data_IF_797258833055
#
_entry.id   IF_797258833055
#
_cell.length_a   1.000
_cell.length_b   1.000
_cell.length_c   1.000
_cell.angle_alpha   90.00
_cell.angle_beta   90.00
_cell.angle_gamma   90.00
#
_symmetry.space_group_name_H-M   'P 1'
#
loop_
_entity.id
_entity.type
_entity.pdbx_description
1 polymer ?
#
# COMPACT_ATOMS: atom_id res chain seq x y z
N UNK A 1 6.23 -22.42 -31.22
CA UNK A 1 5.12 -21.88 -29.95
C UNK A 1 5.94 -21.41 -28.99
N UNK A 2 6.70 -20.35 -29.31
CA UNK A 2 7.92 -19.86 -27.68
C UNK A 2 7.23 -19.13 -26.54
N UNK A 3 6.87 -20.12 -25.98
CA UNK A 3 6.08 -20.00 -24.36
C UNK A 3 6.88 -18.69 -23.91
N UNK A 4 6.05 -17.59 -23.89
CA UNK A 4 6.93 -16.49 -22.98
C UNK A 4 6.70 -17.26 -21.40
N UNK A 5 8.05 -16.68 -20.82
CA UNK A 5 7.67 -17.08 -19.23
C UNK A 5 7.20 -16.34 -18.69
N UNK A 6 6.18 -17.20 -17.84
CA UNK A 6 5.51 -16.99 -17.00
C UNK A 6 6.04 -16.80 -15.43
N UNK A 7 6.65 -15.33 -15.32
CA UNK A 7 7.90 -14.78 -14.15
C UNK A 7 6.74 -14.60 -12.84
N UNK A 8 6.78 -15.80 -12.65
CA UNK A 8 5.99 -16.25 -11.07
C UNK A 8 7.02 -15.41 -10.04
N UNK A 9 7.11 -14.29 -10.33
CA UNK A 9 7.80 -13.50 -9.13
C UNK A 9 6.98 -12.45 -9.32
N UNK A 10 6.68 -11.59 -7.71
CA UNK A 10 7.42 -12.62 -6.45
C UNK A 10 6.66 -13.61 -5.82
N UNK A 11 7.68 -14.65 -5.40
CA UNK A 11 7.19 -16.24 -5.13
C UNK A 11 6.87 -15.61 -3.40
N UNK A 12 6.95 -14.61 -2.82
CA UNK A 12 7.09 -14.26 -1.49
C UNK A 12 6.49 -13.40 -1.22
N UNK A 13 5.81 -12.60 0.09
CA UNK A 13 5.41 -11.38 0.58
C UNK A 13 6.26 -10.03 0.54
N UNK A 14 7.59 -10.50 0.29
CA UNK A 14 8.71 -9.85 1.47
C UNK A 14 9.06 -8.68 0.64
N UNK A 15 8.46 -8.54 -0.48
CA UNK A 15 9.34 -7.62 -1.66
C UNK A 15 8.59 -7.37 -2.57
N UNK A 16 7.06 -7.42 -2.38
CA UNK A 16 6.14 -7.03 -3.00
C UNK A 16 5.55 -5.60 -2.98
N UNK A 17 5.13 -6.05 -2.06
CA UNK A 17 4.49 -4.11 -1.17
C UNK A 17 3.05 -3.58 -1.86
N UNK A 18 2.56 -4.74 -2.90
CA UNK A 18 1.28 -4.51 -3.29
C UNK A 18 0.07 -4.18 -2.70
N UNK A 19 0.37 -4.97 -1.38
CA UNK A 19 -1.25 -4.45 -0.46
C UNK A 19 -1.11 -3.45 0.12
N UNK A 20 -0.22 -2.22 0.27
CA UNK A 20 0.55 -1.40 0.98
C UNK A 20 0.27 0.24 -0.29
N UNK A 21 0.62 -0.48 -1.72
CA UNK A 21 0.64 0.45 -2.25
C UNK A 21 -1.25 0.82 -3.31
N UNK A 22 -1.63 2.39 -3.25
CA UNK A 22 -2.39 2.17 -3.72
C UNK A 22 -3.68 1.97 -2.71
N UNK A 23 -3.75 1.52 -1.75
CA UNK A 23 -4.91 1.64 -0.91
C UNK A 23 -5.36 2.93 -0.46
N UNK A 24 -4.41 3.85 0.07
CA UNK A 24 -4.39 5.26 0.51
C UNK A 24 -3.31 4.84 1.92
N UNK A 25 -4.14 5.28 2.77
CA UNK A 25 -3.51 5.71 4.39
C UNK A 25 -4.46 4.44 5.43
N UNK A 26 -4.57 3.56 5.93
CA UNK A 26 -5.89 3.13 6.31
C UNK A 26 -5.63 3.67 7.87
N UNK A 27 -4.15 4.18 8.35
CA UNK A 27 -3.90 4.51 9.62
C UNK A 27 -4.27 5.75 9.82
N UNK A 28 -4.65 6.51 8.99
CA UNK A 28 -5.63 7.19 9.22
C UNK A 28 -6.51 7.41 10.16
N UNK A 29 -7.57 6.49 10.27
CA UNK A 29 -8.34 6.11 11.45
C UNK A 29 -7.55 6.08 12.38
N UNK A 30 -6.81 5.38 13.11
CA UNK A 30 -6.07 6.15 14.47
C UNK A 30 -5.93 7.77 14.89
N UNK A 31 -6.03 8.28 13.66
CA UNK A 31 -5.77 9.92 14.20
C UNK A 31 -6.33 10.70 15.10
N UNK A 32 -5.90 11.41 16.41
CA UNK A 32 -7.08 12.01 16.74
C UNK A 32 -7.67 12.97 16.72
N UNK A 33 -8.93 12.82 16.97
CA UNK A 33 -9.93 14.01 16.08
C UNK A 33 -10.60 14.87 17.56
N UNK A 34 -10.21 15.92 17.41
CA UNK A 34 -10.33 17.28 18.58
C UNK A 34 -11.74 17.08 18.76
N UNK A 35 -12.99 16.58 17.38
CA UNK A 35 -14.22 17.11 18.14
C UNK A 35 -14.81 15.26 18.02
N UNK A 36 -14.23 14.33 18.09
CA UNK A 36 -14.90 13.26 18.46
C UNK A 36 -14.35 12.96 20.23
N UNK A 37 -15.40 12.28 20.88
CA UNK A 37 -15.14 12.11 22.15
C UNK A 37 -14.36 10.62 22.56
N UNK A 38 -13.30 10.73 21.75
CA UNK A 38 -12.10 9.55 22.31
C UNK A 38 -11.48 9.23 21.13
N UNK A 39 -10.77 8.36 21.41
CA UNK A 39 -9.62 6.89 20.14
C UNK A 39 -11.21 6.64 19.32
N UNK A 40 -10.28 6.25 18.10
CA UNK A 40 -11.23 5.43 17.43
C UNK A 40 -10.89 3.86 17.98
N UNK A 41 -12.19 2.81 17.86
CA UNK A 41 -12.12 1.47 18.40
C UNK A 41 -11.27 0.48 17.56
N UNK A 42 -10.76 0.97 16.84
CA UNK A 42 -9.44 0.72 16.17
C UNK A 42 -8.15 0.45 16.06
N UNK A 43 -8.36 1.63 17.09
CA UNK A 43 -7.26 2.16 17.31
C UNK A 43 -5.80 0.76 18.36
N UNK A 44 -4.82 0.41 18.32
CA UNK A 44 -4.83 -0.58 19.60
C UNK A 44 -4.01 0.12 21.19
N UNK A 45 -5.43 -0.65 21.71
CA UNK A 45 -4.88 0.40 23.17
C UNK A 45 -3.20 0.94 23.57
N UNK A 46 -2.41 -0.08 23.14
CA UNK A 46 -0.72 -0.24 23.46
C UNK A 46 -0.30 0.83 22.06
N UNK A 47 -0.96 1.34 21.21
CA UNK A 47 -0.18 2.19 20.35
C UNK A 47 0.89 3.25 20.82
N UNK A 48 2.19 3.40 20.88
CA UNK A 48 3.58 4.28 21.22
C UNK A 48 2.90 5.42 21.00
N UNK A 49 2.85 7.08 22.07
CA UNK A 49 2.21 7.76 21.42
C UNK A 49 3.31 8.43 20.45
N UNK A 50 4.54 8.26 19.76
CA UNK A 50 5.61 8.90 18.77
C UNK A 50 4.66 8.37 17.57
N UNK A 51 3.93 7.25 17.37
CA UNK A 51 3.58 6.73 16.34
C UNK A 51 1.98 7.36 16.11
N UNK A 52 1.59 7.87 17.25
CA UNK A 52 0.39 8.83 17.14
C UNK A 52 0.70 10.23 16.58
N UNK A 53 1.73 10.73 17.25
CA UNK A 53 2.18 12.06 16.84
C UNK A 53 2.56 11.99 15.09
N UNK A 54 3.25 10.95 14.96
CA UNK A 54 3.45 10.65 13.70
C UNK A 54 2.08 11.18 12.89
N UNK A 55 1.19 10.25 13.23
CA UNK A 55 -0.47 10.22 12.08
C UNK A 55 -0.67 11.28 12.63
N UNK A 56 -0.93 11.95 13.58
CA UNK A 56 -1.81 13.19 13.67
C UNK A 56 -1.10 14.70 12.70
N UNK A 57 0.42 14.48 13.13
CA UNK A 57 1.05 15.58 12.33
C UNK A 57 0.82 15.29 10.89
N UNK A 58 1.30 13.77 10.40
CA UNK A 58 1.24 14.21 8.93
C UNK A 58 -0.12 13.83 7.88
N UNK A 59 -1.26 13.36 9.05
CA UNK A 59 -2.99 13.77 8.35
C UNK A 59 -3.42 15.26 8.86
N UNK A 60 -2.65 16.06 9.35
CA UNK A 60 -3.11 17.49 9.70
C UNK A 60 -3.90 18.44 8.84
N UNK A 61 -4.71 18.68 9.72
CA UNK A 61 -6.14 19.26 8.71
C UNK A 61 -6.53 18.95 7.49
N UNK A 62 -6.44 17.55 6.94
CA UNK A 62 -6.91 16.51 6.11
C UNK A 62 -8.20 16.14 6.42
N UNK A 63 -9.31 16.24 5.53
CA UNK A 63 -10.20 15.34 6.09
C UNK A 63 -10.21 14.38 5.05
N UNK A 64 -11.36 12.96 5.44
CA UNK A 64 -11.21 11.39 4.96
C UNK A 64 -11.40 12.03 3.28
N UNK A 65 -10.77 11.29 2.84
CA UNK A 65 -10.36 11.32 1.04
C UNK A 65 -9.37 12.44 0.73
N UNK A 66 -8.94 12.83 1.70
CA UNK A 66 -7.90 14.41 1.29
C UNK A 66 -6.66 13.81 1.42
N UNK A 67 -6.37 12.27 2.20
CA UNK A 67 -5.08 11.64 2.20
C UNK A 67 -4.11 11.32 1.24
N UNK A 68 -3.01 11.43 1.04
CA UNK A 68 -2.53 10.29 -0.13
C UNK A 68 -2.47 9.08 -0.45
N UNK A 69 -3.73 9.79 -1.66
CA UNK A 69 -4.13 7.36 -2.09
C UNK A 69 -3.03 6.88 -2.73
N UNK A 70 -2.16 7.21 -3.18
CA UNK A 70 -1.08 6.83 -4.04
C UNK A 70 -0.23 5.82 -2.36
N UNK A 71 0.49 5.99 -1.56
CA UNK A 71 1.06 5.10 -0.45
C UNK A 71 0.64 5.55 1.05
N UNK A 72 0.06 4.78 2.15
CA UNK A 72 0.08 4.31 3.29
C UNK A 72 1.25 4.86 3.68
N UNK A 73 0.98 6.35 4.83
CA UNK A 73 1.98 6.55 5.92
C UNK A 73 3.30 5.19 6.08
N UNK A 74 2.82 4.39 6.64
CA UNK A 74 3.92 3.32 7.25
C UNK A 74 4.45 2.24 6.58
N UNK A 75 4.26 3.13 4.99
CA UNK A 75 4.54 2.12 3.65
C UNK A 75 5.78 2.69 3.81
N UNK A 76 7.24 1.50 3.76
CA UNK A 76 8.44 2.07 3.31
C UNK A 76 8.73 1.03 1.98
N UNK A 77 8.76 2.15 0.84
CA UNK A 77 9.11 2.11 -0.04
C UNK A 77 10.43 1.34 -0.78
N UNK A 78 11.03 1.42 0.21
CA UNK A 78 12.61 0.63 -0.06
C UNK A 78 12.65 -1.25 0.12
N UNK A 79 12.10 -0.92 1.15
CA UNK A 79 12.09 -2.66 1.63
C UNK A 79 10.64 -3.15 1.03
N UNK A 80 9.33 -2.07 1.17
CA UNK A 80 8.31 -2.90 0.14
C UNK A 80 7.50 -3.52 1.45
N UNK A 81 7.67 -2.82 2.31
CA UNK A 81 6.90 -3.93 3.72
C UNK A 81 6.59 -2.46 4.79
N UNK A 82 5.78 -2.94 5.20
CA UNK A 82 5.43 -2.09 6.70
C UNK A 82 6.26 -2.03 7.58
N UNK A 83 6.03 -0.54 7.83
CA UNK A 83 7.06 -0.16 9.13
C UNK A 83 6.72 -0.71 10.55
N UNK A 84 5.37 -0.54 10.79
CA UNK A 84 4.62 -0.92 12.16
C UNK A 84 3.54 -2.36 11.94
N UNK A 85 4.21 -3.16 11.40
CA UNK A 85 3.42 -4.46 11.17
C UNK A 85 2.55 -4.55 12.01
N UNK A 86 2.87 -4.53 13.20
CA UNK A 86 2.38 -5.21 14.45
C UNK A 86 1.24 -4.28 15.13
N UNK A 87 0.70 -3.23 14.71
CA UNK A 87 0.04 -2.00 14.81
C UNK A 87 -0.66 -1.37 13.98
N UNK A 88 -0.80 -2.98 12.38
CA UNK A 88 -1.33 -2.49 11.46
C UNK A 88 -3.14 -2.52 11.82
N UNK A 89 -3.84 -1.83 11.01
CA UNK A 89 -5.76 -1.42 10.58
C UNK A 89 -6.17 -2.82 11.03
N UNK A 90 -7.42 -3.30 11.73
CA UNK A 90 -8.08 -4.22 11.15
C UNK A 90 -8.14 -4.76 9.71
N UNK A 91 -8.27 -3.47 8.65
CA UNK A 91 -8.13 -3.60 6.92
C UNK A 91 -7.29 -4.40 6.48
N UNK A 92 -5.91 -4.11 7.23
CA UNK A 92 -4.79 -4.79 6.63
C UNK A 92 -4.24 -6.08 6.84
N UNK A 93 -4.73 -6.24 8.41
CA UNK A 93 -5.08 -7.28 8.86
C UNK A 93 -5.85 -8.44 8.75
N UNK A 94 -6.95 -8.09 8.67
CA UNK A 94 -7.70 -9.25 7.69
C UNK A 94 -6.92 -9.69 7.11
N UNK A 95 -6.63 -8.41 5.93
CA UNK A 95 -6.06 -8.75 4.60
C UNK A 95 -5.38 -10.33 4.42
N UNK A 96 -5.66 -11.16 3.90
CA UNK A 96 -4.41 -12.34 3.95
C UNK A 96 -3.05 -12.41 3.14
N UNK A 97 -2.11 -12.26 3.40
CA UNK A 97 -0.98 -11.92 2.91
C UNK A 97 -0.72 -13.18 1.97
N UNK A 98 -0.84 -14.00 0.49
CA UNK A 98 -0.77 -15.10 -0.11
C UNK A 98 -1.82 -15.57 -0.35
N UNK A 99 -3.34 -15.05 0.53
CA UNK A 99 -4.53 -15.58 0.19
C UNK A 99 -5.24 -15.50 -1.27
N UNK A 100 -6.31 -15.60 -1.67
CA UNK A 100 -6.76 -15.79 -2.84
C UNK A 100 -7.08 -14.36 -3.28
N UNK A 101 -7.08 -12.93 -2.61
CA UNK A 101 -7.10 -12.07 -3.12
C UNK A 101 -5.90 -11.52 -3.42
N UNK A 102 -5.28 -11.16 -2.32
CA UNK A 102 -3.59 -11.38 -3.08
C UNK A 102 -2.98 -11.65 -4.28
N UNK A 103 -2.91 -12.98 -4.76
CA UNK A 103 -3.05 -13.31 -5.73
C UNK A 103 -3.98 -13.25 -7.38
N UNK A 104 -4.84 -12.74 -7.01
CA UNK A 104 -5.85 -12.21 -8.11
C UNK A 104 -5.27 -10.39 -8.43
N UNK A 105 -4.75 -9.77 -7.10
CA UNK A 105 -3.90 -8.47 -7.10
C UNK A 105 -3.14 -8.31 -8.23
N UNK A 106 -2.02 -8.99 -7.34
CA UNK A 106 -0.60 -9.75 -8.24
C UNK A 106 -0.98 -9.69 -9.60
N UNK A 107 -2.02 -10.84 -10.08
CA UNK A 107 -1.89 -10.94 -11.41
C UNK A 107 -2.68 -10.06 -12.39
N UNK A 108 -3.28 -9.10 -12.09
CA UNK A 108 -4.24 -7.94 -12.43
C UNK A 108 -3.00 -7.04 -12.83
N UNK A 109 -2.31 -6.00 -11.59
CA UNK A 109 -1.42 -4.90 -12.43
C UNK A 109 -0.18 -6.17 -13.04
N UNK A 110 0.16 -6.85 -13.09
CA UNK A 110 1.52 -7.35 -13.93
C UNK A 110 0.43 -7.51 -15.17
N UNK A 111 -0.93 -7.52 -15.37
CA UNK A 111 -1.32 -7.57 -16.87
C UNK A 111 -1.03 -6.06 -17.46
N UNK A 112 -1.84 -4.76 -16.50
CA UNK A 112 -1.50 -3.82 -16.63
C UNK A 112 0.07 -3.52 -16.57
N UNK A 113 0.99 -3.96 -16.10
CA UNK A 113 2.66 -3.48 -16.40
C UNK A 113 2.62 -3.53 -17.83
N UNK A 114 2.99 -5.22 -17.99
CA UNK A 114 3.08 -5.63 -19.90
C UNK A 114 2.66 -4.82 -20.28
N UNK A 115 1.08 -4.35 -20.24
CA UNK A 115 0.63 -3.13 -21.40
C UNK A 115 1.35 -2.00 -21.86
N UNK A 116 1.78 -1.84 -20.43
CA UNK A 116 2.83 -0.57 -20.32
C UNK A 116 4.17 -1.02 -21.13
N UNK A 117 5.03 -1.91 -20.94
CA UNK A 117 6.21 -1.91 -21.51
C UNK A 117 6.36 -2.21 -23.02
N UNK A 118 4.95 -2.44 -23.87
CA UNK A 118 4.82 -2.55 -25.21
C UNK A 118 4.20 -1.77 -25.43
N UNK A 119 3.56 -1.08 -25.24
CA UNK A 119 3.62 0.55 -25.28
C UNK A 119 4.88 1.39 -25.47
N UNK A 120 5.74 1.57 -24.79
CA UNK A 120 7.02 1.67 -24.68
C UNK A 120 7.89 1.50 -25.73
N UNK A 121 7.88 0.61 -25.93
CA UNK A 121 9.30 -0.56 -26.84
C UNK A 121 8.69 -0.14 -28.29
N UNK A 122 8.03 1.18 -28.85
CA UNK A 122 7.04 1.41 -30.04
C UNK A 122 7.97 2.96 -30.37
N UNK A 123 8.45 3.44 -30.02
CA UNK A 123 9.17 4.78 -29.79
C UNK A 123 10.39 4.90 -30.35
N UNK A 124 10.58 4.70 -31.76
CA UNK A 124 11.70 4.08 -32.50
C UNK A 124 12.36 5.63 -32.42
N UNK A 125 13.76 5.85 -32.39
CA UNK A 125 14.35 7.45 -32.70
C UNK A 125 14.30 7.49 -33.67
N UNK A 126 13.73 8.46 -34.52
CA UNK A 126 14.30 8.98 -36.13
C UNK A 126 15.33 9.93 -35.44
N UNK A 127 16.51 8.95 -36.20
CA UNK A 127 17.52 9.53 -36.63
C UNK A 127 17.56 10.49 -38.18
N UNK A 128 18.13 11.95 -38.04
CA UNK A 128 18.67 12.54 -38.91
C UNK A 128 20.21 12.54 -39.03
#
# INVERSE_FOLDING_TARGET
MTQLPVVTEPASCDDCGLCCQGIGSPVLIYQSRPRSAGRHPARPADLPQNLIDEIDEHFLGLARGEEPQEQCLWYDAARKQCRHYEFRPPICRDYERGGRDCLNLRTVLHLHTSDRQTAQTQATPCDD
#
